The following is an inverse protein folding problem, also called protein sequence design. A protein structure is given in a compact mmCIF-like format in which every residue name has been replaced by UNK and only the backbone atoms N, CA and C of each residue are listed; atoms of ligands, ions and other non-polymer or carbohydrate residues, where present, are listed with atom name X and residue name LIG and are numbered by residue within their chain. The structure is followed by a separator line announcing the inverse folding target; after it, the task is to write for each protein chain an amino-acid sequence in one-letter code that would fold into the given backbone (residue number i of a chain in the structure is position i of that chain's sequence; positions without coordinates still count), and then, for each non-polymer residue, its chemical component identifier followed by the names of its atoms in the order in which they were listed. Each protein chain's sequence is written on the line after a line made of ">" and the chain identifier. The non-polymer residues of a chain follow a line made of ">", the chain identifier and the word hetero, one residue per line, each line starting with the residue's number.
data_IF_826294300495
#
_entry.id   IF_826294300495
#
_cell.length_a   1.000
_cell.length_b   1.000
_cell.length_c   1.000
_cell.angle_alpha   90.00
_cell.angle_beta   90.00
_cell.angle_gamma   90.00
#
_symmetry.space_group_name_H-M   'P 1'
#
loop_
_entity.id
_entity.type
_entity.pdbx_description
1 polymer ?
#
# COMPACT_ATOMS: atom_id res chain seq x y z
N UNK A 1 -9.86 -31.94 -12.61
CA UNK A 1 -9.22 -30.09 -13.21
C UNK A 1 -8.04 -30.50 -11.86
N UNK A 2 -7.01 -30.98 -12.37
CA UNK A 2 -5.69 -30.54 -11.57
C UNK A 2 -5.76 -29.14 -11.17
N UNK A 3 -5.53 -28.74 -9.60
CA UNK A 3 -5.59 -27.36 -9.25
C UNK A 3 -3.87 -26.86 -9.51
N UNK A 4 -3.86 -26.83 -10.35
CA UNK A 4 -3.00 -25.86 -10.78
C UNK A 4 -3.30 -24.31 -10.77
N UNK A 5 -2.59 -23.70 -10.00
CA UNK A 5 -2.70 -22.17 -9.84
C UNK A 5 -2.21 -21.60 -11.19
N UNK A 6 -3.13 -21.07 -11.25
CA UNK A 6 -3.07 -20.19 -13.08
C UNK A 6 -2.43 -18.82 -12.81
N UNK A 7 -1.03 -18.75 -13.24
CA UNK A 7 -0.76 -17.05 -12.84
C UNK A 7 -0.76 -16.37 -14.30
N UNK A 8 -0.17 -15.22 -14.44
CA UNK A 8 -0.63 -14.06 -14.77
C UNK A 8 0.97 -13.24 -14.63
N UNK A 9 1.70 -12.84 -15.99
CA UNK A 9 2.66 -12.14 -16.19
C UNK A 9 2.11 -10.58 -16.37
N UNK A 10 2.41 -9.70 -15.38
CA UNK A 10 1.73 -8.52 -16.20
C UNK A 10 2.77 -7.60 -16.53
N UNK A 11 3.10 -7.30 -17.34
CA UNK A 11 4.53 -6.75 -17.78
C UNK A 11 3.71 -5.25 -17.76
N UNK A 12 5.26 -4.38 -17.37
CA UNK A 12 5.26 -2.71 -17.76
C UNK A 12 6.56 -2.81 -18.48
N UNK A 13 6.91 -1.73 -19.30
CA UNK A 13 8.26 -1.68 -20.17
C UNK A 13 9.03 0.07 -20.09
N UNK A 14 9.96 0.25 -20.01
CA UNK A 14 10.62 1.50 -19.96
C UNK A 14 11.10 2.24 -21.50
N UNK A 15 9.61 1.55 -22.47
CA UNK A 15 9.37 2.31 -23.51
C UNK A 15 8.87 3.61 -23.61
N UNK A 16 7.92 4.13 -22.52
CA UNK A 16 7.48 5.30 -22.02
C UNK A 16 7.52 6.01 -20.88
N UNK A 17 7.92 7.08 -20.52
CA UNK A 17 7.67 7.63 -18.72
C UNK A 17 6.42 7.12 -17.79
N UNK A 18 5.19 6.84 -18.54
CA UNK A 18 3.94 6.68 -18.08
C UNK A 18 4.45 5.12 -17.45
N UNK A 19 4.97 4.19 -18.12
CA UNK A 19 5.44 2.74 -17.98
C UNK A 19 6.29 2.67 -16.98
N UNK A 20 6.70 3.81 -16.47
CA UNK A 20 8.13 3.82 -15.81
C UNK A 20 7.88 4.14 -14.39
N UNK A 21 6.61 5.21 -14.26
CA UNK A 21 6.17 5.96 -13.36
C UNK A 21 4.88 4.67 -12.53
N UNK A 22 4.64 3.97 -13.42
CA UNK A 22 3.42 2.63 -12.94
C UNK A 22 4.48 1.83 -12.18
N UNK A 23 5.92 1.28 -12.76
CA UNK A 23 6.44 0.43 -11.80
C UNK A 23 6.94 0.96 -10.69
N UNK A 24 7.23 2.41 -11.02
CA UNK A 24 8.00 2.53 -9.33
C UNK A 24 6.80 3.05 -8.45
N UNK A 25 5.12 3.71 -8.83
CA UNK A 25 4.10 3.69 -8.04
C UNK A 25 4.04 2.28 -7.65
N UNK A 26 3.87 1.18 -8.36
CA UNK A 26 3.62 -0.42 -7.67
C UNK A 26 4.46 -1.25 -6.93
N UNK A 27 5.82 -0.71 -7.03
CA UNK A 27 7.18 -1.22 -6.54
C UNK A 27 6.86 -0.31 -5.26
N UNK A 28 6.37 0.75 -4.72
CA UNK A 28 6.61 1.58 -3.56
C UNK A 28 4.86 1.41 -2.91
N UNK A 29 3.79 1.00 -3.24
CA UNK A 29 2.32 1.08 -3.08
C UNK A 29 2.65 0.25 -1.76
N UNK A 30 1.65 0.45 -0.81
CA UNK A 30 1.55 -0.33 0.43
C UNK A 30 0.93 -1.62 0.26
N UNK A 31 1.19 -2.89 0.64
CA UNK A 31 -0.36 -3.73 0.59
C UNK A 31 -0.95 -3.09 0.22
N UNK A 32 -2.28 -4.19 -0.10
CA UNK A 32 -3.46 -4.27 -0.57
C UNK A 32 -3.56 -2.70 -1.12
N UNK A 33 -2.90 -1.77 -1.38
CA UNK A 33 -3.17 -0.22 -2.05
C UNK A 33 -3.56 -1.28 -3.61
N UNK A 34 -4.63 -0.41 -4.22
CA UNK A 34 -5.45 -0.88 -5.89
C UNK A 34 -4.91 -0.34 -6.94
N UNK A 35 -4.48 -0.90 -7.97
CA UNK A 35 -3.88 0.08 -9.20
C UNK A 35 -4.51 -0.79 -10.24
N UNK A 36 -4.42 0.10 -11.54
CA UNK A 36 -4.90 -0.58 -12.77
C UNK A 36 -4.02 -0.71 -13.87
N UNK A 37 -3.30 -1.25 -14.68
CA UNK A 37 -2.72 -1.01 -15.82
C UNK A 37 -3.58 -1.54 -17.14
N UNK A 38 -3.94 -0.81 -18.31
CA UNK A 38 -4.12 -0.81 -19.49
C UNK A 38 -3.58 -1.58 -20.26
N UNK A 39 -3.89 -2.25 -21.38
CA UNK A 39 -2.94 -2.83 -22.88
C UNK A 39 -4.68 -3.04 -23.54
N UNK A 40 -3.84 -2.53 -24.94
CA UNK A 40 -4.24 -2.97 -26.27
C UNK A 40 -4.64 -4.65 -26.46
N UNK A 41 -5.83 -4.74 -27.12
CA UNK A 41 -5.46 -6.24 -27.20
C UNK A 41 -4.89 -6.88 -27.70
N UNK A 42 -4.31 -6.55 -28.55
CA UNK A 42 -3.19 -7.19 -29.68
C UNK A 42 -1.75 -7.73 -28.39
N UNK A 43 -1.84 -6.68 -27.27
CA UNK A 43 -0.51 -7.13 -26.67
C UNK A 43 -1.23 -8.25 -25.10
N UNK A 44 -2.64 -8.72 -25.36
CA UNK A 44 -3.01 -9.59 -24.39
C UNK A 44 -3.10 -11.06 -25.16
N UNK A 45 -2.62 -11.82 -24.33
CA UNK A 45 -2.35 -13.42 -25.19
C UNK A 45 -3.42 -14.11 -24.76
N UNK A 46 -4.07 -14.71 -26.28
CA UNK A 46 -5.35 -15.23 -26.53
C UNK A 46 -5.44 -15.92 -25.13
N UNK A 47 -5.17 -16.94 -24.69
CA UNK A 47 -5.21 -17.24 -23.80
C UNK A 47 -5.48 -16.57 -22.61
N UNK A 48 -4.97 -15.12 -21.93
CA UNK A 48 -5.31 -14.61 -21.05
C UNK A 48 -6.43 -14.22 -21.10
N UNK A 49 -6.94 -13.26 -22.29
CA UNK A 49 -8.10 -12.80 -23.06
C UNK A 49 -9.63 -13.77 -22.86
N UNK A 50 -9.55 -15.09 -23.03
CA UNK A 50 -10.55 -16.06 -23.18
C UNK A 50 -10.52 -16.36 -21.57
N UNK A 51 -9.73 -16.25 -20.65
CA UNK A 51 -9.73 -16.22 -19.34
C UNK A 51 -10.29 -14.83 -18.66
N UNK A 52 -10.38 -13.50 -19.19
CA UNK A 52 -10.49 -12.47 -18.59
C UNK A 52 -12.07 -12.31 -18.76
N UNK A 53 -12.47 -12.80 -20.15
CA UNK A 53 -13.73 -13.08 -20.29
C UNK A 53 -14.61 -13.44 -19.77
N UNK A 54 -14.12 -14.99 -19.30
CA UNK A 54 -15.09 -16.09 -18.68
C UNK A 54 -14.89 -15.84 -16.92
N UNK A 55 -14.56 -14.65 -16.43
CA UNK A 55 -13.62 -14.95 -15.20
C UNK A 55 -15.09 -14.86 -13.85
N UNK A 56 -14.75 -15.22 -12.95
CA UNK A 56 -15.48 -15.31 -11.63
C UNK A 56 -14.71 -15.56 -10.38
N UNK A 57 -13.33 -15.94 -10.55
CA UNK A 57 -12.54 -15.90 -9.27
C UNK A 57 -10.87 -15.30 -9.14
N UNK A 58 -11.01 -14.35 -8.21
CA UNK A 58 -9.74 -13.84 -7.88
C UNK A 58 -8.56 -14.78 -8.50
N UNK A 59 -7.31 -14.46 -8.83
CA UNK A 59 -6.56 -15.18 -9.45
C UNK A 59 -4.89 -14.09 -9.39
N UNK A 60 -3.80 -14.67 -8.55
CA UNK A 60 -2.77 -14.37 -8.33
C UNK A 60 -1.92 -14.07 -9.63
N UNK A 61 -1.05 -12.74 -9.97
CA UNK A 61 -0.22 -12.12 -11.10
C UNK A 61 0.75 -11.70 -10.40
N UNK A 62 2.03 -12.12 -11.30
CA UNK A 62 3.09 -10.84 -11.25
C UNK A 62 3.37 -9.75 -11.62
N UNK A 63 3.19 -8.93 -11.18
CA UNK A 63 3.72 -7.51 -12.31
C UNK A 63 5.35 -7.47 -11.95
N UNK A 64 5.86 -7.13 -13.85
CA UNK A 64 7.07 -7.05 -14.08
C UNK A 64 7.87 -6.04 -14.94
N UNK A 65 9.01 -5.83 -14.88
CA UNK A 65 9.56 -4.66 -15.74
C UNK A 65 9.98 -4.86 -16.25
N UNK A 66 10.38 -4.89 -17.66
CA UNK A 66 11.23 -5.44 -18.83
C UNK A 66 11.32 -3.93 -19.65
N UNK A 67 12.11 -4.74 -20.33
CA UNK A 67 13.15 -3.40 -21.61
C UNK A 67 11.70 -3.62 -22.61
N UNK A 68 11.88 -2.30 -23.12
CA UNK A 68 11.05 -2.55 -24.60
C UNK A 68 10.86 -3.28 -25.70
N UNK A 69 9.91 -3.51 -26.68
CA UNK A 69 9.93 -4.36 -27.79
C UNK A 69 11.59 -4.33 -28.50
N UNK A 70 11.41 -3.31 -28.81
CA UNK A 70 12.98 -2.41 -29.89
C UNK A 70 14.13 -2.66 -29.21
N UNK A 71 14.45 -3.31 -27.85
CA UNK A 71 15.52 -3.07 -26.94
C UNK A 71 16.48 -3.97 -27.94
N UNK A 72 17.70 -3.52 -28.05
CA UNK A 72 18.67 -4.36 -28.58
C UNK A 72 19.22 -5.20 -27.68
N UNK A 73 19.19 -6.34 -28.23
CA UNK A 73 19.45 -7.95 -27.69
C UNK A 73 20.04 -7.77 -26.41
N UNK A 74 21.89 -6.96 -26.46
CA UNK A 74 22.51 -6.63 -24.77
C UNK A 74 21.65 -5.93 -24.32
N UNK A 75 20.69 -4.93 -24.50
CA UNK A 75 20.03 -4.36 -23.76
C UNK A 75 18.85 -4.91 -22.96
N UNK A 76 18.20 -5.91 -23.10
CA UNK A 76 17.16 -6.45 -22.71
C UNK A 76 17.35 -6.99 -21.32
N UNK A 77 16.02 -6.51 -20.52
CA UNK A 77 16.15 -6.76 -19.36
C UNK A 77 14.36 -7.18 -18.67
N UNK A 78 14.22 -7.89 -17.84
CA UNK A 78 13.01 -8.26 -17.01
C UNK A 78 13.23 -8.16 -15.53
N UNK A 79 12.50 -7.37 -14.38
CA UNK A 79 12.78 -7.64 -12.72
C UNK A 79 11.59 -7.81 -12.50
N UNK A 80 10.94 -8.96 -11.77
CA UNK A 80 9.61 -9.11 -11.01
C UNK A 80 9.70 -8.14 -10.30
N UNK A 81 8.19 -7.09 -9.85
CA UNK A 81 8.54 -6.12 -8.89
C UNK A 81 7.29 -6.82 -7.76
N UNK A 82 6.47 -7.18 -8.09
CA UNK A 82 5.12 -7.33 -6.66
C UNK A 82 4.14 -8.48 -7.32
N UNK A 83 3.69 -9.32 -6.50
CA UNK A 83 2.75 -9.88 -6.41
C UNK A 83 1.45 -9.53 -6.41
N UNK A 84 0.85 -9.48 -7.29
CA UNK A 84 -0.90 -8.48 -7.01
C UNK A 84 -1.92 -9.81 -7.21
N UNK A 85 -3.05 -9.71 -6.65
CA UNK A 85 -4.46 -9.91 -7.42
C UNK A 85 -5.19 -9.18 -7.96
N UNK A 86 -5.18 -10.24 -9.07
CA UNK A 86 -6.34 -9.34 -10.10
C UNK A 86 -7.83 -9.56 -9.38
N UNK A 87 -8.42 -8.47 -9.24
CA UNK A 87 -9.61 -8.01 -8.63
C UNK A 87 -11.30 -8.21 -10.03
N UNK A 88 -10.83 -7.47 -10.78
CA UNK A 88 -11.09 -7.29 -11.97
C UNK A 88 -10.59 -6.88 -13.81
N UNK A 89 -11.02 -7.24 -14.17
CA UNK A 89 -10.60 -7.12 -16.01
C UNK A 89 -12.28 -6.74 -16.55
N UNK A 90 -11.52 -5.12 -17.16
CA UNK A 90 -12.99 -4.88 -18.13
C UNK A 90 -12.30 -5.07 -19.59
N UNK A 91 -13.09 -5.22 -20.90
CA UNK A 91 -12.92 -5.26 -22.16
C UNK A 91 -13.47 -3.59 -22.53
N UNK A 92 -12.61 -2.46 -22.28
CA UNK A 92 -13.39 -1.45 -22.83
C UNK A 92 -12.75 -0.91 -24.22
N UNK A 93 -13.09 -1.36 -25.53
CA UNK A 93 -13.41 -0.76 -27.19
C UNK A 93 -12.15 -2.09 -27.47
N UNK A 94 -10.97 -1.77 -27.47
CA UNK A 94 -9.69 -2.53 -28.07
C UNK A 94 -8.40 -2.50 -26.94
N UNK A 95 -9.55 -2.38 -25.69
CA UNK A 95 -7.86 -2.11 -24.73
C UNK A 95 -8.78 -3.15 -23.44
N UNK A 96 -8.05 -3.87 -22.29
CA UNK A 96 -7.99 -4.55 -21.25
C UNK A 96 -7.30 -3.58 -20.52
N UNK A 97 -8.63 -3.00 -19.43
CA UNK A 97 -7.87 -2.23 -17.86
C UNK A 97 -8.08 -3.43 -16.76
N UNK A 98 -6.78 -3.63 -16.18
CA UNK A 98 -6.84 -4.87 -15.45
C UNK A 98 -6.77 -3.81 -13.93
N UNK A 99 -7.59 -4.31 -13.05
CA UNK A 99 -7.46 -3.87 -11.99
C UNK A 99 -6.65 -4.91 -10.81
N UNK A 100 -6.10 -4.30 -9.86
CA UNK A 100 -5.71 -5.14 -9.20
C UNK A 100 -5.11 -4.99 -7.85
N UNK A 101 -4.94 -5.93 -6.53
CA UNK A 101 -4.65 -5.32 -5.44
C UNK A 101 -3.32 -5.94 -5.12
N UNK A 102 -2.03 -4.80 -4.60
CA UNK A 102 -0.75 -5.20 -4.27
C UNK A 102 -0.68 -5.47 -3.53
N UNK A 103 0.21 -6.99 -3.05
CA UNK A 103 0.83 -7.88 -2.64
C UNK A 103 1.81 -8.13 -2.10
N UNK A 104 2.89 -8.80 -1.88
CA UNK A 104 4.09 -9.25 -1.29
C UNK A 104 4.88 -8.49 -2.35
N UNK A 105 6.21 -8.67 -1.94
CA UNK A 105 7.49 -8.92 -2.82
C UNK A 105 7.99 -10.27 -3.44
N UNK A 106 8.12 -10.61 -4.76
CA UNK A 106 8.19 -11.85 -5.24
C UNK A 106 9.89 -12.30 -4.45
N UNK A 107 9.39 -13.53 -4.15
CA UNK A 107 10.82 -14.24 -4.18
C UNK A 107 11.82 -14.67 -5.32
N UNK A 108 12.67 -14.63 -5.36
CA UNK A 108 13.38 -15.16 -6.83
C UNK A 108 13.80 -16.70 -6.06
N UNK A 109 13.89 -16.99 -7.42
CA UNK A 109 15.16 -18.40 -7.68
C UNK A 109 16.23 -18.19 -7.32
N UNK A 110 16.82 -19.25 -6.86
CA UNK A 110 18.43 -18.71 -6.33
C UNK A 110 19.27 -18.54 -7.23
N UNK A 111 19.41 -19.29 -8.61
CA UNK A 111 19.44 -18.73 -10.09
C UNK A 111 19.36 -17.33 -10.43
N UNK A 112 18.58 -16.96 -10.08
CA UNK A 112 17.85 -15.20 -10.62
C UNK A 112 18.70 -14.22 -9.29
N UNK A 113 18.80 -14.59 -8.10
CA UNK A 113 19.78 -13.96 -7.07
C UNK A 113 20.39 -14.00 -7.36
N UNK A 114 21.67 -15.64 -7.56
CA UNK A 114 22.95 -14.96 -7.77
C UNK A 114 23.36 -14.21 -8.99
N UNK A 115 22.97 -14.38 -10.09
CA UNK A 115 22.81 -13.64 -11.27
C UNK A 115 22.08 -11.77 -11.29
N UNK A 116 21.35 -11.85 -10.63
CA UNK A 116 21.21 -10.10 -10.80
C UNK A 116 21.99 -8.93 -9.98
N UNK A 117 23.17 -9.39 -9.69
CA UNK A 117 24.01 -8.64 -9.04
C UNK A 117 24.73 -7.89 -9.59
N UNK A 118 24.62 -8.42 -11.36
CA UNK A 118 24.94 -7.50 -12.05
C UNK A 118 24.40 -7.34 -13.32
N UNK A 119 24.27 -6.14 -14.31
CA UNK A 119 23.29 -5.91 -15.70
C UNK A 119 22.93 -7.66 -16.34
N UNK A 120 24.18 -7.78 -17.18
CA UNK A 120 24.85 -9.12 -17.84
C UNK A 120 24.01 -10.06 -17.51
N UNK A 121 23.78 -10.10 -16.03
CA UNK A 121 23.04 -11.69 -15.56
C UNK A 121 21.73 -11.15 -15.25
N UNK A 122 21.24 -10.20 -15.14
CA UNK A 122 19.66 -9.64 -15.75
C UNK A 122 19.54 -10.02 -17.14
N UNK A 123 19.93 -9.56 -18.03
CA UNK A 123 20.39 -9.32 -19.45
C UNK A 123 20.44 -10.75 -19.86
N UNK A 124 21.22 -11.82 -19.48
CA UNK A 124 20.96 -12.79 -19.67
C UNK A 124 19.74 -14.01 -19.66
N UNK A 125 18.99 -13.61 -18.39
CA UNK A 125 17.94 -14.21 -18.25
C UNK A 125 16.44 -13.89 -18.84
N UNK A 126 17.11 -12.31 -19.48
CA UNK A 126 15.88 -12.00 -20.14
C UNK A 126 15.44 -12.30 -21.31
N UNK A 127 17.37 -12.36 -22.08
CA UNK A 127 17.43 -13.18 -23.32
C UNK A 127 16.77 -14.50 -23.48
N UNK A 128 17.12 -15.63 -22.57
CA UNK A 128 16.73 -16.30 -22.51
C UNK A 128 15.18 -16.83 -22.55
N UNK A 129 14.27 -16.19 -21.41
CA UNK A 129 13.16 -15.67 -21.64
C UNK A 129 12.30 -14.91 -23.48
N UNK A 130 12.98 -14.26 -23.43
CA UNK A 130 12.37 -13.90 -25.15
C UNK A 130 12.63 -14.85 -25.77
N UNK A 131 13.54 -15.66 -26.15
CA UNK A 131 14.27 -16.66 -26.99
C UNK A 131 12.97 -17.75 -26.81
N UNK A 132 12.81 -18.19 -25.50
CA UNK A 132 11.95 -19.51 -25.43
C UNK A 132 10.51 -18.58 -26.21
N UNK A 133 10.70 -17.62 -25.96
CA UNK A 133 9.15 -16.73 -26.43
C UNK A 133 8.84 -16.21 -27.45
N UNK A 134 9.92 -16.15 -28.47
CA UNK A 134 9.89 -15.11 -29.35
C UNK A 134 8.75 -15.12 -29.94
N UNK A 135 7.75 -15.82 -30.57
CA UNK A 135 6.41 -15.35 -30.84
C UNK A 135 5.17 -14.67 -29.69
N UNK A 136 5.92 -14.33 -28.43
CA UNK A 136 4.84 -13.62 -27.21
C UNK A 136 6.14 -12.27 -27.01
N UNK A 137 7.09 -12.40 -27.54
CA UNK A 137 8.02 -11.19 -27.24
C UNK A 137 6.95 -9.94 -26.99
N UNK A 138 6.06 -9.44 -27.89
CA UNK A 138 5.03 -8.48 -27.96
C UNK A 138 4.48 -8.28 -26.97
N UNK A 139 3.91 -9.81 -26.55
CA UNK A 139 2.99 -9.33 -25.68
C UNK A 139 2.98 -8.94 -24.22
N UNK A 140 2.40 -7.95 -23.69
CA UNK A 140 2.78 -7.31 -22.33
C UNK A 140 1.96 -8.08 -21.01
N UNK A 141 0.68 -8.66 -21.51
CA UNK A 141 0.07 -10.05 -20.70
C UNK A 141 0.46 -11.58 -21.09
N UNK A 142 1.10 -12.48 -20.17
CA UNK A 142 1.17 -13.41 -20.76
C UNK A 142 0.09 -14.60 -19.42
N UNK A 143 -0.57 -15.33 -20.25
CA UNK A 143 -0.65 -16.50 -18.91
C UNK A 143 0.41 -17.76 -18.55
N UNK A 144 1.50 -16.82 -17.89
CA UNK A 144 2.66 -17.80 -17.44
C UNK A 144 3.09 -16.69 -16.05
N UNK A 145 3.90 -17.75 -15.26
CA UNK A 145 4.86 -17.14 -14.61
C UNK A 145 6.68 -17.02 -14.98
N UNK A 146 7.00 -15.72 -14.73
CA UNK A 146 8.46 -15.58 -14.76
C UNK A 146 9.16 -16.98 -13.67
N UNK A 147 10.27 -17.94 -15.03
CA UNK A 147 10.74 -19.27 -14.73
C UNK A 147 11.20 -18.60 -13.39
N UNK A 148 12.05 -17.48 -13.16
CA UNK A 148 12.73 -17.81 -11.72
C UNK A 148 12.12 -16.63 -10.96
N UNK A 149 10.91 -16.69 -10.85
CA UNK A 149 9.88 -16.52 -9.65
C UNK A 149 8.98 -17.40 -8.69
N UNK A 150 9.40 -17.61 -7.41
CA UNK A 150 8.59 -18.74 -6.50
C UNK A 150 7.83 -18.31 -6.67
N UNK A 151 6.74 -19.45 -7.16
CA UNK A 151 5.34 -19.13 -6.76
C UNK A 151 4.64 -19.24 -5.57
N UNK A 152 5.46 -19.45 -4.46
CA UNK A 152 4.99 -19.20 -2.92
C UNK A 152 4.93 -17.60 -2.70
N UNK A 153 3.64 -16.85 -2.64
CA UNK A 153 3.35 -15.90 -2.73
C UNK A 153 3.14 -15.41 -1.31
N UNK A 154 2.45 -16.52 -0.16
CA UNK A 154 2.09 -16.13 1.23
C UNK A 154 3.47 -15.85 1.73
N UNK A 155 4.49 -15.85 1.74
CA UNK A 155 5.57 -16.13 2.92
C UNK A 155 6.02 -14.04 2.75
N UNK A 156 6.12 -13.98 3.87
CA UNK A 156 6.44 -12.49 4.69
C UNK A 156 7.54 -12.37 3.77
N UNK A 157 8.02 -11.34 3.43
CA UNK A 157 9.46 -10.83 2.61
C UNK A 157 9.52 -9.63 2.51
N UNK A 158 9.85 -8.72 3.08
CA UNK A 158 9.97 -7.16 2.85
C UNK A 158 11.35 -7.20 2.56
N UNK A 159 12.37 -7.61 2.95
CA UNK A 159 13.33 -7.79 2.70
C UNK A 159 14.04 -8.06 1.13
N UNK A 160 13.01 -8.36 0.48
CA UNK A 160 13.12 -8.90 -1.21
C UNK A 160 13.12 -7.50 -1.85
N UNK A 161 12.18 -6.24 -1.48
CA UNK A 161 12.06 -5.26 -1.75
C UNK A 161 13.31 -4.37 -2.27
N UNK A 162 14.64 -4.64 -1.14
CA UNK A 162 15.64 -4.09 -1.56
C UNK A 162 16.76 -4.73 -2.94
N UNK A 163 16.74 -6.23 -3.06
CA UNK A 163 17.23 -7.20 -4.24
C UNK A 163 16.46 -6.79 -5.41
N UNK A 164 15.05 -6.44 -5.38
CA UNK A 164 14.51 -5.75 -6.75
C UNK A 164 14.79 -4.67 -6.69
N UNK A 165 15.21 -3.55 -5.97
CA UNK A 165 15.67 -2.22 -6.38
C UNK A 165 17.24 -2.27 -6.88
N UNK A 166 17.90 -2.95 -5.90
CA UNK A 166 19.30 -3.20 -6.72
C UNK A 166 19.18 -3.83 -7.74
N UNK A 167 18.43 -4.59 -8.51
CA UNK A 167 18.80 -4.90 -9.59
C UNK A 167 17.96 -3.96 -10.72
N UNK A 168 16.89 -3.18 -10.25
CA UNK A 168 16.62 -1.61 -11.00
C UNK A 168 17.67 -1.18 -11.12
N UNK A 169 18.45 -0.84 -10.18
CA UNK A 169 19.31 0.20 -10.21
C UNK A 169 20.79 -0.27 -10.76
N UNK A 170 20.25 -1.74 -11.59
CA UNK A 170 21.81 -2.00 -12.50
C UNK A 170 21.46 -1.75 -14.28
N UNK A 171 20.34 -1.35 -14.45
CA UNK A 171 19.55 -0.84 -15.69
C UNK A 171 20.12 0.25 -15.78
N UNK A 172 20.58 1.11 -16.62
CA UNK A 172 20.77 2.16 -17.33
C UNK A 172 19.81 2.98 -17.29
N UNK A 173 20.36 4.14 -16.80
CA UNK A 173 19.32 5.33 -16.16
C UNK A 173 18.47 5.29 -15.45
N UNK A 174 18.60 3.90 -14.75
CA UNK A 174 17.62 4.17 -13.07
C UNK A 174 18.47 4.16 -11.50
N UNK A 175 19.62 4.07 -11.88
CA UNK A 175 20.82 3.91 -11.08
C UNK A 175 20.84 5.79 -10.19
N UNK A 176 20.42 6.57 -10.51
CA UNK A 176 19.73 7.95 -10.10
C UNK A 176 18.50 7.56 -9.48
N UNK A 177 17.53 6.83 -9.95
CA UNK A 177 16.02 6.93 -9.29
C UNK A 177 16.21 6.36 -7.48
N UNK A 178 15.36 7.93 -7.07
CA UNK A 178 14.23 7.56 -5.87
C UNK A 178 13.49 5.93 -5.61
N UNK A 179 14.06 5.09 -5.07
CA UNK A 179 12.69 4.19 -4.92
C UNK A 179 12.29 3.87 -4.02
N UNK A 180 10.50 3.79 -3.85
CA UNK A 180 10.45 4.40 -2.52
C UNK A 180 9.51 2.40 -2.09
N UNK A 181 9.43 2.53 -0.69
CA UNK A 181 8.68 1.62 -0.09
C UNK A 181 7.65 2.24 1.01
N UNK A 182 6.10 1.97 0.79
CA UNK A 182 5.35 2.79 1.85
C UNK A 182 4.86 1.47 2.55
N UNK A 183 5.06 1.21 3.86
CA UNK A 183 4.60 0.21 4.60
C UNK A 183 2.86 0.49 4.80
N UNK A 184 2.15 -0.91 5.04
CA UNK A 184 0.37 -0.63 5.30
C UNK A 184 0.54 0.69 6.45
N UNK A 185 -0.80 1.55 6.48
CA UNK A 185 -0.88 2.69 7.64
C UNK A 185 -1.62 1.37 8.81
N UNK A 186 -0.50 1.68 10.27
CA UNK A 186 -0.67 1.42 11.62
C UNK A 186 -0.95 2.09 12.39
N UNK A 187 -1.98 1.34 13.39
CA UNK A 187 -2.61 2.24 14.84
C UNK A 187 -1.44 1.09 15.68
N UNK A 188 -0.38 1.78 16.71
CA UNK A 188 0.01 1.07 18.07
C UNK A 188 1.04 -0.21 17.20
N UNK A 189 1.27 -0.28 16.35
CA UNK A 189 2.08 -1.32 15.88
C UNK A 189 0.99 -2.36 15.15
N UNK A 190 -0.17 -2.33 15.12
CA UNK A 190 -1.29 -2.84 14.10
C UNK A 190 -1.38 -2.46 12.71
N UNK A 191 -1.99 -3.44 11.73
CA UNK A 191 -2.32 -2.90 10.68
C UNK A 191 -3.67 -2.48 10.57
N UNK A 192 -3.98 -1.01 9.81
CA UNK A 192 -5.13 -0.86 10.01
C UNK A 192 -5.91 -1.76 8.88
N UNK A 193 -6.99 -1.96 9.34
CA UNK A 193 -7.74 -2.75 8.87
C UNK A 193 -8.80 -2.03 7.28
N UNK A 194 -9.32 -3.09 6.16
CA UNK A 194 -9.97 -2.82 5.31
C UNK A 194 -11.35 -2.90 5.04
N UNK A 195 -11.99 -1.95 3.92
CA UNK A 195 -13.60 -2.74 3.95
C UNK A 195 -13.83 -1.97 2.44
N UNK A 196 -14.13 -2.20 1.75
CA UNK A 196 -14.18 -2.19 0.22
C UNK A 196 -13.24 -1.38 -0.03
N UNK A 197 -11.79 -1.66 -0.21
CA UNK A 197 -10.47 -1.05 -0.96
C UNK A 197 -10.12 -0.02 -0.29
N UNK A 198 -11.13 0.83 1.07
CA UNK A 198 -10.71 1.63 1.85
C UNK A 198 -10.06 1.27 3.11
N UNK A 199 -8.57 1.56 3.68
CA UNK A 199 -8.36 1.61 4.63
C UNK A 199 -9.01 2.46 5.78
N UNK A 200 -9.28 1.38 6.91
CA UNK A 200 -9.73 2.31 7.81
C UNK A 200 -9.18 2.76 8.82
N UNK A 201 -9.54 4.46 9.10
CA UNK A 201 -8.70 5.43 10.30
C UNK A 201 -10.19 5.19 10.84
N UNK A 202 -9.70 5.20 12.09
CA UNK A 202 -10.79 5.66 13.79
C UNK A 202 -10.18 7.02 14.17
N UNK A 203 -11.67 7.87 13.92
CA UNK A 203 -11.44 9.06 14.65
C UNK A 203 -10.47 9.41 15.82
N UNK A 204 -9.55 10.58 15.63
CA UNK A 204 -8.83 10.75 16.90
C UNK A 204 -7.99 9.64 17.08
N UNK A 205 -7.52 8.52 16.38
CA UNK A 205 -6.68 8.00 16.97
C UNK A 205 -5.43 8.58 15.62
N UNK A 206 -4.08 8.32 16.39
CA UNK A 206 -2.91 8.54 15.41
C UNK A 206 -2.74 7.18 14.65
N UNK A 207 -2.80 7.80 13.41
CA UNK A 207 -1.82 6.27 12.29
C UNK A 207 -0.55 6.60 11.96
N UNK A 208 0.19 5.84 11.61
CA UNK A 208 1.01 5.89 11.24
C UNK A 208 1.33 5.10 9.54
N UNK A 209 2.76 6.19 8.90
CA UNK A 209 3.09 5.14 7.53
C UNK A 209 4.57 5.28 7.63
N UNK A 210 5.09 4.36 7.36
CA UNK A 210 7.03 4.63 7.27
C UNK A 210 7.42 4.34 5.51
N UNK A 211 7.81 5.29 5.18
CA UNK A 211 8.40 5.32 3.47
C UNK A 211 9.46 5.27 3.33
N UNK A 212 10.29 4.02 3.35
CA UNK A 212 11.47 3.65 3.20
C UNK A 212 11.73 4.19 1.41
N UNK A 213 13.16 4.77 1.58
CA UNK A 213 13.65 4.70 0.30
C UNK A 213 15.03 4.27 0.02
N UNK A 214 15.69 4.16 -1.36
CA UNK A 214 16.58 3.94 -1.88
C UNK A 214 17.40 4.50 -3.29
N UNK A 215 18.31 5.16 -3.15
CA UNK A 215 18.97 5.00 -4.54
C UNK A 215 20.04 4.82 -4.39
N UNK A 216 20.96 4.13 -5.87
CA UNK A 216 22.11 3.61 -5.88
C UNK A 216 23.04 4.58 -5.97
N UNK A 217 22.71 5.87 -6.52
CA UNK A 217 24.04 6.97 -6.72
C UNK A 217 23.46 8.17 -6.83
N UNK A 218 23.83 8.37 -5.15
CA UNK A 218 23.30 9.65 -4.93
C UNK A 218 23.69 10.76 -4.38
N UNK A 219 23.20 11.85 -5.28
CA UNK A 219 24.22 12.97 -5.54
C UNK A 219 23.15 14.65 -4.84
N UNK A 220 23.71 14.81 -3.59
CA UNK A 220 23.55 15.74 -2.85
C UNK A 220 22.84 16.76 -3.37
N UNK A 221 22.83 17.47 -4.61
CA UNK A 221 22.38 18.16 -5.68
C UNK A 221 21.55 18.28 -5.95
N UNK A 222 20.60 17.32 -6.24
CA UNK A 222 19.18 16.78 -6.17
C UNK A 222 18.57 16.94 -5.13
N UNK A 223 17.69 17.76 -5.36
CA UNK A 223 16.73 18.04 -4.16
C UNK A 223 15.59 17.69 -4.16
N UNK A 224 15.68 16.08 -3.98
CA UNK A 224 14.51 15.29 -3.81
C UNK A 224 13.91 15.46 -2.49
N UNK A 225 12.28 15.10 -2.73
CA UNK A 225 11.62 15.40 -1.21
C UNK A 225 10.17 14.84 -1.60
N UNK A 226 10.16 14.29 -0.50
CA UNK A 226 8.66 13.26 -0.26
C UNK A 226 7.69 14.19 0.20
N UNK A 227 7.15 14.41 -0.40
CA UNK A 227 5.49 15.16 0.32
C UNK A 227 4.29 14.51 0.34
N UNK A 228 3.33 15.18 0.72
CA UNK A 228 2.56 14.45 1.41
C UNK A 228 1.03 15.12 1.32
N UNK A 229 0.11 14.93 1.02
CA UNK A 229 -1.12 15.41 0.56
C UNK A 229 -2.46 14.93 1.22
N UNK A 230 -3.02 15.29 1.70
CA UNK A 230 -4.55 14.87 2.15
C UNK A 230 -5.74 16.30 1.88
N UNK A 231 -7.20 15.47 2.32
CA UNK A 231 -7.76 16.13 2.54
C UNK A 231 -8.28 17.00 3.80
N UNK A 232 -8.41 18.00 4.23
CA UNK A 232 -7.69 18.42 5.63
C UNK A 232 -8.83 18.51 6.22
N UNK A 233 -10.14 18.57 5.45
CA UNK A 233 -11.64 18.33 6.49
C UNK A 233 -11.27 17.03 7.21
N UNK A 234 -10.80 16.21 7.05
CA UNK A 234 -10.90 15.01 6.93
C UNK A 234 -9.29 14.73 7.76
N UNK A 235 -8.39 14.82 7.50
CA UNK A 235 -7.17 14.49 7.69
C UNK A 235 -6.49 15.19 8.30
N UNK A 236 -5.92 15.14 9.04
CA UNK A 236 -4.51 15.86 9.87
C UNK A 236 -3.23 15.53 9.31
N UNK A 237 -2.27 15.93 8.70
CA UNK A 237 -0.55 15.14 8.83
C UNK A 237 -0.18 16.02 10.08
N UNK A 238 0.19 14.95 11.32
CA UNK A 238 0.75 15.23 12.44
C UNK A 238 1.75 15.88 12.51
N UNK A 239 3.10 14.80 11.66
CA UNK A 239 4.32 14.81 11.38
C UNK A 239 4.77 14.03 10.17
N UNK A 240 5.99 14.52 9.49
CA UNK A 240 6.50 14.09 8.50
C UNK A 240 6.14 14.71 7.31
N UNK A 241 6.33 16.06 6.99
CA UNK A 241 5.66 16.45 5.97
C UNK A 241 7.03 17.33 5.36
N UNK A 242 7.22 17.05 4.06
CA UNK A 242 8.19 17.92 3.45
C UNK A 242 9.98 17.39 3.33
N UNK A 243 9.78 15.88 3.78
CA UNK A 243 11.02 15.34 4.17
C UNK A 243 12.01 15.31 3.20
N UNK A 244 13.13 16.11 3.04
CA UNK A 244 14.48 16.08 2.17
C UNK A 244 14.94 14.23 2.15
N UNK A 245 15.06 14.00 0.66
CA UNK A 245 15.73 12.57 0.40
C UNK A 245 17.58 13.47 0.48
N UNK A 246 17.88 13.37 1.95
CA UNK A 246 19.65 13.93 2.22
C UNK A 246 20.24 12.85 2.20
N UNK A 247 20.42 11.15 1.90
CA UNK A 247 21.34 9.80 1.84
C UNK A 247 20.47 9.33 1.02
N UNK A 248 21.61 8.08 0.68
CA UNK A 248 21.58 7.54 -0.22
C UNK A 248 20.25 5.94 0.06
N UNK A 249 20.14 6.06 1.62
CA UNK A 249 18.82 4.98 1.93
C UNK A 249 18.70 5.76 3.54
N UNK A 250 16.82 5.74 3.79
CA UNK A 250 16.71 6.17 5.30
C UNK A 250 15.00 5.61 4.95
N UNK A 251 14.62 6.14 6.02
CA UNK A 251 12.65 5.68 6.69
C UNK A 251 12.09 6.97 6.96
N UNK A 252 11.24 7.54 6.67
CA UNK A 252 10.50 8.67 6.72
C UNK A 252 9.22 7.88 7.55
N UNK A 253 9.23 8.36 8.95
CA UNK A 253 7.54 8.34 9.68
C UNK A 253 7.09 9.15 9.36
N UNK A 254 5.76 9.10 8.80
CA UNK A 254 4.46 9.98 8.51
C UNK A 254 3.33 9.01 10.02
N UNK A 255 2.47 10.76 10.08
CA UNK A 255 1.95 10.80 11.10
C UNK A 255 0.29 11.03 10.78
N UNK A 256 -0.66 10.65 10.65
CA UNK A 256 -2.13 11.11 10.18
C UNK A 256 -2.98 11.08 11.49
N UNK A 257 -3.82 11.81 11.68
CA UNK A 257 -4.61 11.60 12.42
C UNK A 257 -6.54 11.98 11.96
N UNK A 258 -6.95 11.51 11.73
CA UNK A 258 -8.32 11.41 11.25
C UNK A 258 -9.20 12.57 12.23
N UNK A 259 -9.43 13.54 11.66
CA UNK A 259 -10.67 14.61 11.97
C UNK A 259 -11.84 13.61 12.88
N UNK A 260 -12.91 14.44 13.59
CA UNK A 260 -14.14 13.99 13.73
C UNK A 260 -14.61 14.68 12.31
N UNK A 261 -15.67 14.04 12.07
CA UNK A 261 -16.16 14.12 10.53
C UNK A 261 -17.28 13.48 10.30
N UNK A 262 -18.23 13.15 9.69
CA UNK A 262 -19.30 12.39 9.51
C UNK A 262 -18.80 10.90 9.28
N UNK A 263 -19.96 9.89 9.86
CA UNK A 263 -19.19 8.46 9.96
C UNK A 263 -19.28 8.17 9.02
N UNK A 264 -18.26 7.30 7.93
CA UNK A 264 -18.21 6.73 6.86
C UNK A 264 -17.78 7.83 5.80
N UNK A 265 -16.84 9.23 6.10
CA UNK A 265 -16.72 9.82 5.54
C UNK A 265 -15.44 9.01 4.97
N UNK A 266 -15.50 9.62 3.35
CA UNK A 266 -14.19 9.04 2.24
C UNK A 266 -13.16 9.84 1.78
N UNK A 267 -11.88 9.44 2.00
CA UNK A 267 -11.00 11.00 1.96
C UNK A 267 -9.69 9.79 1.00
N UNK A 268 -8.66 10.64 1.16
CA UNK A 268 -7.15 9.60 0.26
C UNK A 268 -6.17 10.72 0.91
N UNK A 269 -5.06 9.60 1.10
CA UNK A 269 -3.67 10.15 1.24
C UNK A 269 -2.77 10.10 0.23
N UNK A 270 -2.08 11.33 -0.49
CA UNK A 270 -1.79 10.53 -1.52
C UNK A 270 0.19 11.08 -1.65
N UNK A 271 0.63 10.24 -1.51
CA UNK A 271 2.27 10.63 -0.86
C UNK A 271 3.04 10.76 -2.45
N UNK A 272 3.75 11.79 -2.89
CA UNK A 272 4.60 11.85 -3.69
C UNK A 272 5.96 12.35 -4.44
N UNK A 273 6.97 12.18 -4.85
CA UNK A 273 8.14 12.86 -4.85
C UNK A 273 8.25 14.01 -5.46
N UNK A 274 8.90 14.87 -5.38
CA UNK A 274 9.49 15.93 -6.01
C UNK A 274 10.54 16.21 -6.27
N UNK A 275 11.13 17.33 -6.99
CA UNK A 275 12.70 17.73 -7.76
C UNK A 275 13.72 16.31 -8.38
N UNK A 276 12.28 15.17 -8.49
CA UNK A 276 13.30 14.07 -9.12
C UNK A 276 12.74 14.20 -10.75
N UNK A 277 13.80 13.47 -11.43
CA UNK A 277 13.41 12.92 -12.98
C UNK A 277 12.18 12.35 -12.90
N UNK A 278 11.93 11.47 -12.40
CA UNK A 278 10.60 10.33 -12.04
C UNK A 278 10.02 10.68 -11.00
N UNK A 279 8.78 11.37 -11.07
CA UNK A 279 7.87 11.33 -9.84
C UNK A 279 7.70 9.95 -9.44
N UNK A 280 7.32 9.31 -8.26
CA UNK A 280 6.71 8.28 -7.80
C UNK A 280 5.59 9.01 -6.77
N UNK A 281 4.16 8.30 -7.61
CA UNK A 281 2.62 8.51 -6.80
C UNK A 281 2.35 7.37 -6.24
N UNK A 282 1.51 7.29 -4.98
CA UNK A 282 1.17 6.89 -3.84
C UNK A 282 -0.76 7.21 -3.51
N UNK A 283 -1.19 6.87 -3.96
CA UNK A 283 -2.80 6.76 -3.69
C UNK A 283 -3.05 6.04 -2.76
N UNK A 284 -3.71 6.27 -0.99
CA UNK A 284 -4.08 5.36 -0.13
C UNK A 284 -5.79 5.63 0.03
N UNK A 285 -6.61 5.12 -0.57
CA UNK A 285 -7.54 5.45 0.07
C UNK A 285 -8.53 5.22 1.08
N UNK A 286 -8.97 5.90 2.01
CA UNK A 286 -9.18 5.72 3.45
C UNK A 286 -10.45 5.98 3.37
N UNK A 287 -11.02 5.45 4.81
CA UNK A 287 -12.67 5.07 5.26
C UNK A 287 -12.26 5.53 6.78
N UNK A 288 -13.13 7.24 7.07
CA UNK A 288 -13.25 7.33 9.09
C UNK A 288 -14.34 6.84 9.29
N UNK A 289 -14.15 6.40 10.37
CA UNK A 289 -15.04 5.23 11.16
C UNK A 289 -15.14 5.99 12.41
N UNK A 290 -16.31 6.36 13.38
CA UNK A 290 -15.78 6.77 14.95
C UNK A 290 -15.61 6.24 15.56
N UNK A 291 -14.90 6.42 16.63
CA UNK A 291 -14.00 5.68 17.61
C UNK A 291 -15.39 5.24 18.31
N UNK A 292 -16.08 4.02 18.10
CA UNK A 292 -17.33 3.56 19.08
C UNK A 292 -16.59 3.17 20.40
N UNK A 293 -15.12 3.00 20.88
CA UNK A 293 -14.42 2.28 21.95
C UNK A 293 -14.61 3.53 22.65
N UNK A 294 -14.37 4.94 22.41
CA UNK A 294 -14.72 5.66 23.43
C UNK A 294 -16.06 5.94 24.14
N UNK A 295 -17.07 6.13 22.64
CA UNK A 295 -18.52 5.91 22.81
C UNK A 295 -19.24 4.84 24.07
N UNK A 296 -18.48 3.66 23.56
CA UNK A 296 -19.02 3.00 24.75
C UNK A 296 -18.35 3.03 26.37
N UNK A 297 -16.70 3.52 26.20
CA UNK A 297 -16.41 3.73 27.47
C UNK A 297 -16.99 4.99 28.14
N UNK A 298 -17.23 6.18 27.77
CA UNK A 298 -18.19 6.87 27.77
C UNK A 298 -20.05 6.13 28.60
N UNK A 299 -20.57 5.88 27.30
CA UNK A 299 -21.68 5.60 28.47
C UNK A 299 -21.48 4.77 29.44
N UNK A 300 -20.33 3.43 29.41
CA UNK A 300 -20.01 3.24 30.45
C UNK A 300 -19.84 3.96 31.81
N UNK A 301 -19.11 5.10 31.90
CA UNK A 301 -18.64 5.79 32.62
C UNK A 301 -19.75 6.96 33.46
N UNK A 302 -20.45 6.73 32.26
CA UNK A 302 -22.20 7.92 32.56
C UNK A 302 -22.89 6.76 33.29
N UNK A 303 -22.68 5.49 33.29
CA UNK A 303 -24.12 4.22 33.73
C UNK A 303 -23.46 4.46 35.15
N UNK A 304 -22.01 4.40 35.57
CA UNK A 304 -21.49 4.36 36.81
C UNK A 304 -21.78 6.06 37.86
N UNK A 305 -21.26 6.52 36.79
CA UNK A 305 -21.99 8.30 37.64
C UNK A 305 -23.44 8.14 37.93
N UNK A 306 -24.14 8.08 37.16
CA UNK A 306 -25.73 7.53 37.47
C UNK A 306 -26.00 6.63 38.58
N UNK A 307 -25.53 5.51 38.17
CA UNK A 307 -25.66 4.33 39.60
C UNK A 307 -24.99 5.10 40.70
N UNK A 308 -23.95 5.48 40.86
CA UNK A 308 -23.36 6.24 42.18
C UNK A 308 -24.11 7.32 43.14
N UNK A 309 -24.91 8.58 41.63
CA UNK A 309 -26.13 9.34 41.93
C UNK A 309 -27.03 8.66 43.01
N UNK A 310 -27.53 7.60 42.57
CA UNK A 310 -28.88 6.56 42.56
C UNK A 310 -28.66 5.62 43.94
N UNK A 311 -27.08 5.68 44.28
CA UNK A 311 -26.80 4.43 45.87
C UNK A 311 -27.77 5.22 46.33
N UNK A 312 -27.32 6.41 47.09
CA UNK A 312 -28.49 7.24 48.53
C UNK A 312 -29.58 6.54 48.68
N UNK A 313 -30.81 6.33 47.42
CA UNK A 313 -31.83 5.98 47.65
C UNK A 313 -31.91 4.79 47.94
N UNK A 314 -30.90 3.71 47.34
CA UNK A 314 -31.02 2.04 47.96
C UNK A 314 -30.57 1.80 48.91
N UNK A 315 -29.25 2.56 49.60
CA UNK A 315 -28.72 2.29 50.47
C UNK A 315 -29.62 2.69 52.33
N UNK A 316 -29.46 1.86 52.92
CA UNK A 316 -30.41 1.72 54.57
C UNK A 316 -30.20 2.77 55.60
N UNK A 317 -31.36 3.25 55.65
CA UNK A 317 -31.20 4.22 56.73
C UNK A 317 -30.19 4.38 58.01
N UNK A 318 -29.14 3.45 57.84
CA UNK A 318 -28.65 3.14 59.25
C UNK A 318 -27.32 4.42 58.72
N UNK A 319 -27.16 4.87 57.54
CA UNK A 319 -26.36 5.72 56.94
C UNK A 319 -26.15 7.51 57.25
N UNK A 320 -25.57 7.96 58.09
CA UNK A 320 -26.07 9.44 58.00
C UNK A 320 -26.06 10.38 56.66
N UNK A 321 -26.88 11.36 56.44
CA UNK A 321 -27.57 12.25 55.51
C UNK A 321 -25.92 12.48 54.75
N UNK A 322 -25.25 13.07 55.38
CA UNK A 322 -24.26 13.82 55.09
C UNK A 322 -23.20 12.75 53.79
N UNK A 323 -22.90 11.51 54.27
CA UNK A 323 -22.42 10.56 53.62
C UNK A 323 -23.28 10.45 52.20
N UNK A 324 -24.55 10.34 52.00
CA UNK A 324 -25.78 10.37 51.15
C UNK A 324 -25.61 11.78 50.32
N UNK A 325 -24.60 12.60 50.61
CA UNK A 325 -24.93 13.93 50.01
C UNK A 325 -23.35 13.84 48.95
N UNK A 326 -22.75 13.41 49.97
CA UNK A 326 -20.90 13.33 49.16
C UNK A 326 -21.27 12.08 48.11
N UNK A 327 -21.70 11.15 48.61
CA UNK A 327 -21.97 10.20 47.14
C UNK A 327 -22.09 10.82 46.05
N UNK A 328 -24.10 11.29 46.20
CA UNK A 328 -24.68 12.26 45.21
C UNK A 328 -23.86 13.05 44.36
N UNK A 329 -23.32 13.36 44.89
CA UNK A 329 -21.84 15.17 44.91
C UNK A 329 -20.78 14.07 43.91
N UNK A 330 -20.28 12.82 43.94
CA UNK A 330 -19.19 12.30 43.65
C UNK A 330 -19.87 11.52 42.43
N UNK A 331 -20.95 11.17 42.04
CA UNK A 331 -21.62 10.60 40.87
C UNK A 331 -21.62 11.71 39.71
N UNK A 332 -22.28 12.81 40.63
CA UNK A 332 -22.40 14.02 39.50
C UNK A 332 -20.95 14.97 38.98
N UNK A 333 -19.79 14.80 39.87
CA UNK A 333 -18.59 14.88 39.58
C UNK A 333 -18.67 14.04 38.17
N UNK A 334 -18.41 12.81 38.64
CA UNK A 334 -17.97 11.91 37.61
C UNK A 334 -18.86 12.38 35.69
N UNK A 335 -19.99 12.24 35.98
CA UNK A 335 -20.55 12.43 34.85
C UNK A 335 -20.69 14.38 34.16
N UNK A 336 -20.02 15.15 34.87
CA UNK A 336 -19.82 16.73 34.24
C UNK A 336 -18.38 16.08 33.58
N UNK A 337 -17.34 15.53 34.36
CA UNK A 337 -15.80 15.35 33.72
C UNK A 337 -15.76 14.56 32.75
N UNK A 338 -16.82 13.55 32.26
CA UNK A 338 -16.84 12.64 31.46
C UNK A 338 -17.55 13.54 30.35
N UNK A 339 -18.75 14.27 30.10
CA UNK A 339 -18.86 15.22 29.35
C UNK A 339 -18.11 16.08 28.79
N UNK A 340 -17.49 16.64 29.93
CA UNK A 340 -16.43 17.60 29.29
C UNK A 340 -15.43 17.23 28.60
N UNK A 341 -14.43 16.09 29.30
CA UNK A 341 -13.77 15.16 28.04
C UNK A 341 -14.41 14.82 26.75
N UNK A 342 -15.62 14.21 26.44
CA UNK A 342 -15.95 14.12 25.16
C UNK A 342 -16.41 15.70 24.16
N UNK A 343 -16.52 16.83 25.01
CA UNK A 343 -16.58 18.02 24.51
C UNK A 343 -15.29 18.58 23.68
N UNK A 344 -14.27 18.13 24.72
CA UNK A 344 -13.02 18.70 24.60
C UNK A 344 -12.05 17.79 23.64
N UNK A 345 -12.05 16.79 23.16
CA UNK A 345 -12.09 15.61 22.40
C UNK A 345 -12.77 16.07 21.14
#
# INVERSE_FOLDING_TARGET
>A
MDGSNVYFTLFSSDSTIKYKKDILNVLAAPENGIYHFRYEDKYVQSDAQTMFQNWSHFRMAIVAFRSGSNANEDEQFIVPIRWVEIIETELVADFYTITFRIKKYPRFSTDFENNSHQFSGINEKAKNYFEISREHKELSVRKELLPYVNPDYKQENDSNWLKIVKALSLIHGYDNFHFLRCSPLCVASKKCGMQNEFTILEESKYTYLKVDYYQSSYDPGINGKIHVDVNPDFITVASGIGNELESRYDSVKISFQAKKSMNNSLSEINIYTTGLQLETKINIPVKIVKNKSSKFFHALIMALGAFVVGLPGILENNIEWGYKVIISLAGAMIMIVSNYIETKE
#
